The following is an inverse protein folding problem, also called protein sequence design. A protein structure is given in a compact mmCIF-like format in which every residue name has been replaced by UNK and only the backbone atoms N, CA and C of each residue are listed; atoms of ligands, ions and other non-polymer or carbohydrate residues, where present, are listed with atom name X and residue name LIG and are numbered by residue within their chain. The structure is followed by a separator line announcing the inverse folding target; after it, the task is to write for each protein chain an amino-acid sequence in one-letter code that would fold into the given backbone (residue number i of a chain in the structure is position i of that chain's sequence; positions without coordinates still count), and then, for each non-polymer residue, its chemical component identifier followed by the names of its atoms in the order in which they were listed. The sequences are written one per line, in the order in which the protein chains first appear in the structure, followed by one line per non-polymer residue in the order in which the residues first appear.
data_IF_493128560122
#
_entry.id   IF_493128560122
#
_cell.length_a   1.000
_cell.length_b   1.000
_cell.length_c   1.000
_cell.angle_alpha   90.00
_cell.angle_beta   90.00
_cell.angle_gamma   90.00
#
_symmetry.space_group_name_H-M   'P 1'
#
loop_
_entity.id
_entity.type
_entity.pdbx_description
1 polymer ?
#
# COMPACT_ATOMS: atom_id res chain seq x y z
N UNK A 1 -23.50 57.46 -2.71
CA UNK A 1 -24.00 59.05 -3.25
C UNK A 1 -22.71 59.56 -3.31
N UNK A 2 -22.47 60.23 -4.93
CA UNK A 2 -22.21 61.81 -5.66
C UNK A 2 -20.75 62.42 -4.71
N UNK A 3 -19.79 62.55 -4.75
CA UNK A 3 -19.93 63.16 -6.58
C UNK A 3 -18.14 63.08 -7.13
N UNK A 4 -17.45 62.93 -8.25
CA UNK A 4 -16.64 63.62 -8.62
C UNK A 4 -15.06 64.19 -8.23
N UNK A 5 -13.90 64.05 -8.66
CA UNK A 5 -13.19 63.60 -10.00
C UNK A 5 -11.83 64.40 -9.91
N UNK A 6 -10.65 63.72 -10.88
CA UNK A 6 -11.19 64.43 -12.28
C UNK A 6 -9.55 63.67 -12.82
N UNK A 7 -9.57 62.80 -13.96
CA UNK A 7 -8.90 62.54 -15.36
C UNK A 7 -7.19 62.77 -15.02
N UNK A 8 -6.69 61.88 -15.93
CA UNK A 8 -6.35 61.84 -17.75
C UNK A 8 -5.77 60.53 -18.08
N UNK A 9 -6.51 59.69 -19.26
CA UNK A 9 -6.30 59.63 -20.15
C UNK A 9 -4.96 59.18 -20.82
N UNK A 10 -4.21 58.87 -22.07
CA UNK A 10 -4.88 57.66 -22.42
C UNK A 10 -3.68 57.10 -23.61
N UNK A 11 -3.87 55.91 -24.63
CA UNK A 11 -3.49 56.09 -25.66
C UNK A 11 -1.92 54.91 -25.51
N UNK A 12 -1.78 53.60 -25.83
CA UNK A 12 -1.73 53.03 -27.34
C UNK A 12 -0.48 53.55 -28.23
N UNK A 13 0.29 53.02 -28.98
CA UNK A 13 0.42 51.37 -29.50
C UNK A 13 1.60 51.25 -29.57
N UNK A 14 2.16 49.99 -29.87
CA UNK A 14 3.09 48.58 -30.89
C UNK A 14 3.95 49.73 -31.34
N UNK A 15 5.45 49.72 -31.67
CA UNK A 15 5.63 48.95 -32.52
C UNK A 15 7.37 48.08 -32.46
N UNK A 16 7.57 47.90 -33.64
CA UNK A 16 8.38 46.78 -33.56
C UNK A 16 10.03 47.25 -34.32
N UNK A 17 11.26 46.33 -34.10
CA UNK A 17 12.36 46.73 -34.81
C UNK A 17 14.23 46.55 -33.76
N UNK A 18 14.19 45.49 -33.38
CA UNK A 18 15.68 45.05 -34.37
C UNK A 18 17.10 45.89 -34.90
N UNK A 19 17.67 45.41 -34.48
CA UNK A 19 19.09 45.31 -35.04
C UNK A 19 20.16 44.24 -34.42
N UNK A 20 20.65 43.09 -34.52
CA UNK A 20 21.98 43.09 -35.49
C UNK A 20 23.34 42.68 -34.94
N UNK A 21 23.64 42.25 -34.74
CA UNK A 21 25.19 42.21 -34.68
C UNK A 21 25.71 40.72 -35.07
N UNK A 22 26.36 40.27 -36.70
CA UNK A 22 27.61 39.57 -37.19
C UNK A 22 28.73 40.03 -36.85
N UNK A 23 29.89 38.65 -36.61
CA UNK A 23 30.77 38.50 -38.09
C UNK A 23 30.89 37.28 -37.97
N UNK A 24 31.43 36.30 -39.09
CA UNK A 24 31.82 36.24 -40.49
C UNK A 24 32.30 34.58 -40.93
N UNK A 25 31.73 34.93 -42.60
CA UNK A 25 32.06 33.87 -43.05
C UNK A 25 33.72 33.30 -43.65
N UNK A 26 33.88 32.40 -44.62
CA UNK A 26 35.05 32.11 -45.64
C UNK A 26 35.58 30.66 -45.40
N UNK A 27 35.40 29.89 -46.30
CA UNK A 27 35.03 29.40 -47.50
C UNK A 27 34.05 28.56 -48.23
N UNK A 28 33.87 28.30 -49.74
CA UNK A 28 33.01 27.84 -50.69
C UNK A 28 34.06 27.32 -51.38
N UNK A 29 33.71 25.97 -51.66
CA UNK A 29 34.58 25.20 -52.96
C UNK A 29 33.55 23.45 -53.08
N UNK A 30 32.47 23.77 -54.46
CA UNK A 30 33.13 23.46 -55.56
C UNK A 30 32.03 22.02 -55.46
N UNK A 31 30.77 22.87 -56.61
CA UNK A 31 29.88 21.59 -57.50
C UNK A 31 30.09 20.34 -58.17
N UNK A 32 29.39 18.94 -58.35
CA UNK A 32 28.93 18.89 -59.77
C UNK A 32 27.72 18.14 -59.59
N UNK A 33 26.47 18.24 -60.28
CA UNK A 33 25.56 17.79 -60.80
C UNK A 33 25.51 15.85 -61.24
N UNK A 34 25.02 15.29 -61.56
CA UNK A 34 23.03 14.72 -61.61
C UNK A 34 23.16 13.23 -62.56
N UNK A 35 21.81 12.92 -62.06
CA UNK A 35 22.08 11.80 -62.77
C UNK A 35 20.78 10.76 -62.61
N UNK A 36 19.71 10.70 -63.92
CA UNK A 36 18.04 10.20 -63.27
C UNK A 36 18.47 8.50 -63.35
N UNK A 37 17.00 7.84 -62.67
CA UNK A 37 16.07 6.88 -62.50
C UNK A 37 16.58 5.67 -63.30
N UNK A 38 15.54 4.73 -63.53
CA UNK A 38 14.64 3.95 -62.69
C UNK A 38 14.27 2.52 -62.20
N UNK A 39 13.60 2.06 -61.41
CA UNK A 39 13.48 0.50 -60.59
C UNK A 39 13.24 0.04 -62.34
N UNK A 40 13.83 -1.39 -61.91
CA UNK A 40 12.56 -2.00 -61.64
C UNK A 40 11.97 -3.86 -60.55
N UNK A 41 11.26 -4.13 -60.50
CA UNK A 41 10.53 -5.04 -59.53
C UNK A 41 11.79 -6.31 -59.70
N UNK A 42 11.43 -7.09 -58.14
CA UNK A 42 11.25 -8.43 -58.00
C UNK A 42 11.30 -8.77 -56.56
N UNK A 43 9.53 -9.15 -56.37
CA UNK A 43 9.29 -10.61 -56.33
C UNK A 43 9.49 -11.45 -54.85
N UNK A 44 8.73 -11.29 -53.95
CA UNK A 44 9.05 -12.68 -52.52
C UNK A 44 8.65 -14.07 -53.31
N UNK A 45 8.89 -14.91 -52.78
CA UNK A 45 8.08 -16.06 -52.27
C UNK A 45 7.87 -15.94 -50.90
N UNK A 46 6.76 -16.02 -50.63
CA UNK A 46 5.76 -17.04 -49.42
C UNK A 46 6.12 -18.25 -49.94
N UNK A 47 6.47 -18.86 -48.95
CA UNK A 47 6.57 -20.75 -48.58
C UNK A 47 5.82 -21.31 -47.25
N UNK A 48 4.27 -21.26 -47.72
CA UNK A 48 3.55 -22.88 -47.46
C UNK A 48 3.91 -23.52 -46.28
N UNK A 49 3.18 -24.25 -46.09
CA UNK A 49 1.60 -24.32 -45.50
C UNK A 49 1.51 -25.54 -44.25
N UNK A 50 0.41 -25.22 -43.69
CA UNK A 50 -0.51 -26.42 -43.24
C UNK A 50 0.23 -28.03 -42.11
N UNK A 51 -0.08 -27.40 -41.15
CA UNK A 51 -1.19 -29.01 -40.64
C UNK A 51 -2.40 -28.87 -39.77
N UNK A 52 -3.54 -29.59 -39.90
CA UNK A 52 -4.59 -29.46 -39.24
C UNK A 52 -4.40 -30.77 -38.68
N UNK A 53 -4.99 -30.39 -37.19
CA UNK A 53 -5.57 -31.80 -36.91
C UNK A 53 -6.60 -31.48 -35.69
N UNK A 54 -8.04 -31.19 -36.17
CA UNK A 54 -9.04 -31.74 -35.13
C UNK A 54 -8.39 -31.87 -33.77
N UNK A 55 -9.41 -30.85 -32.94
CA UNK A 55 -9.58 -31.85 -31.45
C UNK A 55 -11.20 -31.01 -31.28
N UNK A 56 -11.52 -32.51 -31.16
CA UNK A 56 -13.27 -31.81 -30.72
C UNK A 56 -13.43 -31.50 -29.66
N UNK A 57 -14.56 -30.84 -29.68
CA UNK A 57 -15.81 -30.14 -29.24
C UNK A 57 -16.65 -30.87 -28.08
N UNK A 58 -16.25 -31.29 -27.09
CA UNK A 58 -16.92 -32.16 -26.14
C UNK A 58 -18.23 -31.04 -25.51
N UNK A 59 -19.29 -31.55 -26.08
CA UNK A 59 -20.39 -31.22 -25.81
C UNK A 59 -20.91 -31.68 -24.36
N UNK A 60 -21.39 -30.84 -23.25
CA UNK A 60 -22.41 -31.18 -22.63
C UNK A 60 -22.25 -32.54 -21.16
N UNK A 61 -21.18 -31.41 -20.32
CA UNK A 61 -21.93 -31.69 -18.54
C UNK A 61 -22.65 -31.24 -17.50
N UNK A 62 -23.93 -31.71 -17.30
CA UNK A 62 -24.68 -30.89 -16.09
C UNK A 62 -23.53 -30.25 -15.15
N UNK A 63 -24.59 -29.27 -14.61
CA UNK A 63 -23.71 -28.27 -13.10
C UNK A 63 -23.85 -29.52 -12.25
N UNK A 64 -23.47 -30.28 -11.59
CA UNK A 64 -23.24 -30.48 -10.12
C UNK A 64 -23.40 -29.93 -9.28
N UNK A 65 -24.63 -29.23 -8.41
CA UNK A 65 -24.89 -28.76 -6.90
C UNK A 65 -23.80 -29.26 -6.02
N UNK A 66 -23.33 -28.34 -5.35
CA UNK A 66 -22.51 -28.64 -4.23
C UNK A 66 -22.66 -29.83 -3.30
N UNK A 67 -22.84 -31.01 -3.45
CA UNK A 67 -23.21 -31.89 -1.88
C UNK A 67 -22.88 -30.56 -0.65
N UNK A 68 -23.85 -30.79 0.11
CA UNK A 68 -23.50 -30.43 1.80
C UNK A 68 -22.85 -31.30 2.32
N UNK A 69 -21.80 -31.17 2.38
CA UNK A 69 -20.58 -32.39 3.19
C UNK A 69 -21.52 -31.75 4.40
N UNK A 70 -21.67 -33.51 5.05
CA UNK A 70 -22.18 -33.49 6.44
C UNK A 70 -20.69 -33.07 7.21
N UNK A 71 -20.82 -33.16 8.50
CA UNK A 71 -19.79 -32.62 9.17
C UNK A 71 -18.77 -33.14 9.77
N UNK A 72 -16.94 -33.05 8.97
CA UNK A 72 -16.16 -33.63 9.61
C UNK A 72 -15.30 -33.40 10.82
N UNK A 73 -16.09 -32.97 12.08
CA UNK A 73 -15.06 -32.76 13.01
C UNK A 73 -13.19 -32.98 12.90
N UNK A 74 -12.92 -32.21 12.33
CA UNK A 74 -11.22 -31.91 12.40
C UNK A 74 -11.13 -31.86 14.03
N UNK A 75 -9.81 -32.88 14.28
CA UNK A 75 -9.10 -32.76 15.56
C UNK A 75 -8.67 -31.63 16.64
N UNK A 76 -9.53 -31.74 17.38
CA UNK A 76 -9.57 -30.38 18.10
C UNK A 76 -7.47 -30.37 18.64
N UNK A 77 -6.59 -29.70 17.90
CA UNK A 77 -5.78 -28.90 18.24
C UNK A 77 -6.24 -27.50 18.02
N UNK A 78 -5.65 -26.70 18.55
CA UNK A 78 -6.09 -25.38 18.32
C UNK A 78 -5.66 -24.59 17.30
N UNK A 79 -6.12 -24.34 16.30
CA UNK A 79 -6.10 -23.69 14.89
C UNK A 79 -5.37 -22.48 14.70
N UNK A 80 -4.28 -22.27 15.37
CA UNK A 80 -3.73 -21.37 15.00
C UNK A 80 -3.71 -20.46 13.70
N UNK A 81 -4.45 -19.44 13.44
CA UNK A 81 -4.57 -18.86 11.98
C UNK A 81 -3.09 -18.25 11.76
N UNK A 82 -2.43 -17.59 12.68
CA UNK A 82 -1.34 -16.24 12.93
C UNK A 82 -0.61 -17.31 11.85
N UNK A 83 0.50 -16.81 11.04
CA UNK A 83 1.66 -17.50 10.16
C UNK A 83 3.06 -16.27 9.82
N UNK A 84 3.76 -16.63 8.94
CA UNK A 84 4.81 -15.98 8.08
C UNK A 84 4.33 -16.24 7.19
N UNK A 85 4.75 -14.66 6.64
CA UNK A 85 4.80 -15.10 5.02
C UNK A 85 6.15 -14.95 4.79
N UNK A 86 7.02 -15.62 3.68
CA UNK A 86 7.73 -15.72 3.44
C UNK A 86 7.88 -15.23 1.74
N UNK A 87 9.01 -14.46 0.87
CA UNK A 87 8.97 -13.89 0.04
C UNK A 87 9.47 -12.73 -0.87
N UNK A 88 8.67 -11.64 -1.25
CA UNK A 88 9.49 -10.84 -2.31
C UNK A 88 8.48 -9.18 -2.29
N UNK A 89 8.88 -8.25 -2.73
CA UNK A 89 8.51 -7.08 -2.68
C UNK A 89 9.15 -6.39 -3.97
N UNK A 90 8.27 -6.29 -5.02
CA UNK A 90 8.97 -5.59 -6.11
C UNK A 90 8.56 -4.08 -6.17
N UNK A 91 9.11 -3.32 -6.50
CA UNK A 91 8.66 -2.07 -6.77
C UNK A 91 9.06 -1.76 -8.68
N UNK A 92 7.96 -1.14 -9.38
CA UNK A 92 8.40 -0.97 -11.02
C UNK A 92 7.78 0.64 -10.98
N UNK A 93 8.80 1.24 -11.47
CA UNK A 93 8.08 2.57 -11.66
C UNK A 93 8.29 2.37 -13.44
N UNK A 94 7.17 3.14 -14.15
CA UNK A 94 7.02 2.82 -15.45
C UNK A 94 7.20 4.50 -16.15
N UNK A 95 7.10 5.33 -15.36
CA UNK A 95 7.07 7.27 -15.69
C UNK A 95 8.15 7.86 -14.57
N UNK A 96 8.82 8.94 -14.86
CA UNK A 96 9.20 9.60 -16.14
C UNK A 96 10.16 8.38 -17.11
N UNK A 97 10.84 7.93 -16.13
CA UNK A 97 11.66 6.71 -16.45
C UNK A 97 11.11 5.40 -15.45
N UNK A 98 11.89 4.17 -16.37
CA UNK A 98 11.54 2.90 -15.86
C UNK A 98 12.78 2.70 -14.74
N UNK A 99 12.12 2.58 -13.92
CA UNK A 99 12.90 1.53 -12.70
C UNK A 99 12.53 0.51 -12.37
N UNK A 100 13.35 -0.63 -12.20
CA UNK A 100 12.41 -1.71 -11.40
C UNK A 100 13.52 -2.17 -10.32
N UNK A 101 13.11 -2.64 -9.03
CA UNK A 101 13.93 -3.45 -8.04
C UNK A 101 13.23 -4.59 -6.96
N UNK A 102 13.52 -5.73 -6.71
CA UNK A 102 13.17 -6.58 -6.47
C UNK A 102 13.81 -6.98 -5.11
N UNK A 103 13.43 -7.30 -3.81
CA UNK A 103 14.08 -7.66 -2.67
C UNK A 103 13.27 -8.49 -2.06
N UNK A 104 13.91 -9.56 -1.33
CA UNK A 104 13.21 -10.40 -0.25
C UNK A 104 12.98 -9.94 1.32
N UNK A 105 11.66 -10.70 1.53
CA UNK A 105 11.74 -10.14 3.29
C UNK A 105 10.63 -11.38 3.82
N UNK A 106 10.04 -11.30 4.85
CA UNK A 106 9.34 -12.12 5.54
C UNK A 106 8.28 -11.04 6.27
N UNK A 107 7.20 -11.07 6.56
CA UNK A 107 5.77 -11.21 7.25
C UNK A 107 5.24 -11.98 8.09
N UNK A 108 4.97 -11.14 9.00
CA UNK A 108 4.55 -11.62 9.98
C UNK A 108 2.51 -11.35 9.72
N UNK A 109 1.62 -12.26 9.54
CA UNK A 109 0.04 -12.62 9.43
C UNK A 109 -0.18 -12.62 10.83
N UNK A 110 -0.91 -12.16 11.29
CA UNK A 110 -1.00 -12.27 13.11
C UNK A 110 -2.24 -11.66 13.29
N UNK A 111 -3.55 -12.95 13.52
CA UNK A 111 -4.73 -12.96 14.47
C UNK A 111 -4.45 -12.11 16.15
N UNK A 112 -5.15 -10.98 15.45
CA UNK A 112 -4.72 -10.37 16.80
C UNK A 112 -5.15 -10.80 18.32
N UNK A 113 -6.48 -11.81 18.21
CA UNK A 113 -6.71 -11.98 19.48
C UNK A 113 -5.95 -13.37 19.38
N UNK A 114 -4.63 -13.97 18.94
CA UNK A 114 -3.79 -14.94 19.18
C UNK A 114 -2.51 -14.63 19.66
N UNK A 115 -2.37 -12.97 19.96
CA UNK A 115 -1.24 -12.60 20.17
C UNK A 115 -0.76 -12.99 21.78
N UNK A 116 -1.23 -13.59 22.65
CA UNK A 116 -1.00 -13.71 24.02
C UNK A 116 -0.47 -15.26 24.10
N UNK A 117 -1.05 -15.96 22.86
CA UNK A 117 -0.54 -17.20 22.82
C UNK A 117 0.22 -17.31 22.31
N UNK A 118 0.71 -16.70 20.99
CA UNK A 118 1.99 -16.80 20.34
C UNK A 118 3.08 -16.29 21.16
N UNK A 119 2.95 -15.60 21.93
CA UNK A 119 3.85 -14.99 22.77
C UNK A 119 4.17 -15.53 23.95
N UNK A 120 3.53 -16.89 24.23
CA UNK A 120 3.97 -17.85 25.38
C UNK A 120 4.27 -19.03 24.44
N UNK A 121 4.10 -19.10 23.61
CA UNK A 121 4.48 -20.38 22.46
C UNK A 121 5.83 -20.83 21.34
N UNK A 122 5.78 -19.08 20.70
CA UNK A 122 6.95 -18.91 20.26
C UNK A 122 8.14 -18.07 20.83
N UNK A 123 9.09 -18.95 21.38
CA UNK A 123 10.22 -18.46 22.28
C UNK A 123 10.90 -17.27 21.86
N UNK A 124 11.24 -16.79 20.43
CA UNK A 124 12.12 -15.77 20.00
C UNK A 124 10.88 -14.20 19.65
N UNK A 125 9.44 -14.61 19.71
CA UNK A 125 8.46 -13.69 19.80
C UNK A 125 7.75 -12.99 21.31
N UNK A 126 7.65 -12.34 21.33
CA UNK A 126 7.07 -11.55 21.85
C UNK A 126 6.17 -10.37 21.68
N UNK A 127 5.35 -9.97 22.61
CA UNK A 127 4.57 -8.88 22.76
C UNK A 127 4.40 -7.58 23.78
N UNK A 128 4.89 -6.43 23.15
CA UNK A 128 5.08 -5.45 24.04
C UNK A 128 6.12 -5.55 24.94
N UNK A 129 7.15 -6.28 24.86
CA UNK A 129 8.20 -6.70 25.16
C UNK A 129 9.92 -6.95 24.13
N UNK A 130 10.90 -6.71 24.90
CA UNK A 130 11.89 -6.80 23.97
C UNK A 130 12.07 -8.21 24.02
N UNK A 131 12.32 -8.95 22.75
CA UNK A 131 12.72 -10.23 22.25
C UNK A 131 13.66 -9.96 20.89
N UNK A 132 14.03 -11.35 20.32
CA UNK A 132 14.66 -11.05 19.12
C UNK A 132 13.69 -10.82 17.74
N UNK A 133 12.42 -11.15 18.12
CA UNK A 133 11.85 -10.82 16.88
C UNK A 133 9.98 -9.78 18.63
N UNK A 134 9.67 -9.04 17.99
CA UNK A 134 8.36 -8.36 18.86
C UNK A 134 7.73 -7.70 18.28
N UNK A 135 6.35 -8.06 18.72
CA UNK A 135 5.52 -7.01 18.50
C UNK A 135 5.49 -6.19 19.47
N UNK A 136 5.03 -4.62 19.12
CA UNK A 136 4.36 -3.35 20.04
C UNK A 136 3.24 -2.46 19.49
N UNK A 137 1.99 -2.82 20.24
CA UNK A 137 1.31 -1.84 19.96
C UNK A 137 1.38 -0.40 19.70
N UNK A 138 2.24 0.02 20.06
CA UNK A 138 2.34 1.57 20.24
C UNK A 138 3.70 1.56 18.24
N UNK A 139 3.73 0.65 17.91
CA UNK A 139 4.38 0.73 16.78
C UNK A 139 3.06 0.61 15.85
N UNK A 140 1.78 1.07 16.28
CA UNK A 140 0.57 0.53 15.31
C UNK A 140 -1.01 2.12 15.47
N UNK A 141 -1.14 2.23 14.41
CA UNK A 141 -2.27 3.46 14.40
C UNK A 141 -1.84 4.49 15.23
N UNK A 142 -1.98 4.74 15.70
CA UNK A 142 -2.48 6.28 16.97
C UNK A 142 -0.59 6.30 17.52
N UNK A 143 -0.23 4.92 17.61
CA UNK A 143 1.89 5.14 17.99
C UNK A 143 1.48 5.05 19.42
N UNK A 144 -0.08 5.07 20.71
CA UNK A 144 0.09 4.76 21.42
C UNK A 144 -0.02 3.33 22.01
N UNK A 145 0.59 3.26 23.47
CA UNK A 145 0.05 1.59 23.97
C UNK A 145 -1.53 1.64 24.26
N UNK A 146 -1.81 -0.25 24.13
CA UNK A 146 -3.07 -0.70 24.15
C UNK A 146 -3.34 -1.41 23.00
N UNK A 147 -3.99 -2.38 23.50
CA UNK A 147 -4.58 -3.37 22.65
C UNK A 147 -4.63 -3.07 20.92
N UNK A 148 -3.99 -3.47 20.16
CA UNK A 148 -4.28 -3.17 18.52
C UNK A 148 -5.42 -3.22 17.70
N UNK A 149 -6.19 -4.23 18.65
CA UNK A 149 -7.49 -4.71 17.77
C UNK A 149 -8.53 -3.93 18.30
N UNK A 150 -8.23 -3.31 19.67
CA UNK A 150 -9.56 -2.82 20.24
C UNK A 150 -9.26 -1.27 19.08
N UNK A 151 -7.74 -0.96 18.61
CA UNK A 151 -7.79 0.61 18.29
C UNK A 151 -8.29 0.12 17.04
N UNK A 152 -8.38 -0.59 16.13
CA UNK A 152 -8.43 -0.92 15.08
C UNK A 152 -10.19 -1.21 14.77
N UNK A 153 -11.17 -1.98 16.05
CA UNK A 153 -12.38 -1.54 15.95
C UNK A 153 -13.10 -0.38 16.25
N UNK A 154 -12.43 0.43 17.25
CA UNK A 154 -12.59 2.11 17.36
C UNK A 154 -12.92 3.00 15.97
N UNK A 155 -11.75 2.91 15.36
CA UNK A 155 -11.39 3.09 13.81
C UNK A 155 -12.65 3.13 13.12
N UNK A 156 -13.15 1.54 12.74
CA UNK A 156 -14.04 1.01 12.16
C UNK A 156 -15.33 1.78 12.56
N UNK A 157 -15.42 1.57 13.52
CA UNK A 157 -16.74 2.17 14.42
C UNK A 157 -17.09 3.67 13.53
N UNK A 158 -16.13 4.20 14.10
CA UNK A 158 -16.10 5.84 13.62
C UNK A 158 -16.43 5.99 12.38
N UNK A 159 -16.27 5.11 11.15
CA UNK A 159 -16.50 4.67 9.87
C UNK A 159 -18.07 4.04 9.40
N UNK A 160 -18.55 3.69 10.70
CA UNK A 160 -20.06 3.26 10.45
C UNK A 160 -19.64 1.70 9.77
N UNK A 161 -18.22 0.59 10.35
CA UNK A 161 -18.69 -0.58 9.71
C UNK A 161 -18.29 -1.31 11.14
N UNK A 162 -19.22 -2.02 11.70
CA UNK A 162 -18.92 -2.92 12.94
C UNK A 162 -18.52 -4.26 12.54
N UNK A 163 -17.55 -5.02 13.47
CA UNK A 163 -17.52 -6.46 13.01
C UNK A 163 -17.98 -7.20 13.73
N UNK A 164 -19.27 -7.31 14.70
CA UNK A 164 -20.24 -7.83 15.53
C UNK A 164 -19.40 -9.14 15.77
N UNK A 165 -18.33 -9.36 16.35
CA UNK A 165 -17.39 -10.29 17.09
C UNK A 165 -16.52 -10.81 16.53
N UNK A 166 -16.44 -10.48 14.70
CA UNK A 166 -15.57 -10.97 14.10
C UNK A 166 -14.04 -10.82 14.01
N UNK A 167 -13.44 -11.29 13.13
CA UNK A 167 -11.69 -11.37 13.91
C UNK A 167 -10.82 -10.12 12.92
N UNK A 168 -9.96 -9.59 13.05
CA UNK A 168 -8.69 -8.53 12.85
C UNK A 168 -7.43 -9.35 12.65
N UNK A 169 -7.43 -9.55 11.20
CA UNK A 169 -5.56 -10.04 11.35
C UNK A 169 -4.70 -9.05 10.71
N UNK A 170 -3.59 -9.16 10.95
CA UNK A 170 -2.50 -7.97 10.65
C UNK A 170 -1.33 -8.44 9.86
N UNK A 171 -0.89 -8.13 8.58
CA UNK A 171 0.09 -8.39 7.76
C UNK A 171 1.04 -6.90 8.28
N UNK A 172 2.19 -7.59 8.70
CA UNK A 172 3.16 -5.76 8.80
C UNK A 172 4.97 -7.04 9.00
N UNK A 173 5.58 -6.36 9.07
CA UNK A 173 6.71 -6.25 10.22
C UNK A 173 6.76 -6.13 11.85
N UNK A 174 7.15 -7.09 12.57
CA UNK A 174 7.75 -6.70 13.82
C UNK A 174 8.93 -6.35 13.76
N UNK A 175 9.33 -5.87 14.97
CA UNK A 175 10.73 -5.30 15.26
C UNK A 175 11.80 -6.73 15.52
N UNK A 176 12.56 -6.53 14.98
CA UNK A 176 14.15 -7.68 14.63
C UNK A 176 15.45 -6.84 15.90
N UNK A 177 15.26 -7.65 16.71
CA UNK A 177 16.64 -6.99 17.66
C UNK A 177 15.96 -5.88 18.14
N UNK A 178 14.71 -5.10 18.58
CA UNK A 178 14.42 -3.89 18.58
C UNK A 178 13.82 -2.61 17.89
N UNK A 179 14.32 -3.43 16.23
CA UNK A 179 14.28 -2.29 15.34
C UNK A 179 13.33 -2.76 14.24
N UNK A 180 12.76 -1.75 13.67
CA UNK A 180 11.57 -2.09 12.74
C UNK A 180 11.61 -0.64 11.59
N UNK A 181 11.66 -1.10 10.77
CA UNK A 181 11.05 -0.42 9.21
C UNK A 181 10.07 -0.78 9.00
N UNK A 182 8.96 -0.65 8.78
CA UNK A 182 7.69 -1.03 8.16
C UNK A 182 6.54 -0.10 7.18
N UNK A 183 7.37 -0.17 6.35
CA UNK A 183 6.23 1.06 5.43
C UNK A 183 5.09 0.74 5.00
N UNK A 184 4.41 -0.33 5.01
CA UNK A 184 3.19 -1.23 5.14
C UNK A 184 3.08 -1.48 6.08
N UNK A 185 1.39 -1.60 6.43
CA UNK A 185 0.52 -2.66 7.62
C UNK A 185 -0.62 -2.93 6.88
N UNK A 186 -1.22 -4.12 6.81
CA UNK A 186 -2.51 -4.21 5.96
C UNK A 186 -3.32 -5.23 7.35
N UNK A 187 -4.37 -4.21 8.13
CA UNK A 187 -5.43 -5.10 8.89
C UNK A 187 -6.42 -5.32 8.19
N UNK A 188 -6.84 -6.76 8.17
CA UNK A 188 -7.62 -7.45 7.27
C UNK A 188 -8.96 -8.06 8.20
N UNK A 189 -9.94 -6.91 8.23
CA UNK A 189 -10.92 -6.97 9.30
C UNK A 189 -12.39 -8.08 8.53
N UNK A 190 -12.43 -9.29 9.27
CA UNK A 190 -13.62 -10.32 9.30
C UNK A 190 -14.60 -9.70 10.11
N UNK A 191 -16.01 -9.89 9.08
CA UNK A 191 -17.39 -9.74 9.89
C UNK A 191 -17.59 -11.02 10.88
N UNK A 192 -18.22 -11.16 11.72
CA UNK A 192 -19.00 -12.52 12.42
C UNK A 192 -19.52 -13.44 11.38
N UNK A 193 -19.70 -13.24 10.42
CA UNK A 193 -19.76 -14.53 9.22
C UNK A 193 -18.36 -14.75 8.61
N UNK A 194 -17.59 -14.01 8.87
CA UNK A 194 -16.11 -14.61 7.99
C UNK A 194 -15.93 -13.53 6.69
N UNK A 195 -16.74 -12.63 6.23
CA UNK A 195 -16.81 -11.78 5.27
C UNK A 195 -15.70 -10.47 5.43
N UNK A 196 -15.54 -10.15 4.78
CA UNK A 196 -14.38 -9.17 4.59
C UNK A 196 -15.15 -8.07 4.76
N UNK A 197 -15.28 -7.56 5.74
CA UNK A 197 -15.96 -6.44 5.96
C UNK A 197 -14.79 -4.77 5.81
N UNK A 198 -13.95 -4.84 5.89
CA UNK A 198 -12.90 -3.98 5.41
C UNK A 198 -11.04 -4.11 5.45
N UNK A 199 -10.59 -3.44 4.83
CA UNK A 199 -8.84 -3.60 5.01
C UNK A 199 -8.62 -2.12 5.78
N UNK A 200 -7.61 -1.94 6.71
CA UNK A 200 -6.87 -0.61 6.60
C UNK A 200 -5.50 -0.62 6.34
N UNK A 201 -5.16 0.24 5.38
CA UNK A 201 -3.66 -0.04 5.04
C UNK A 201 -2.82 1.15 5.88
N UNK A 202 -2.38 0.50 6.59
CA UNK A 202 -1.51 2.01 7.38
C UNK A 202 -0.35 1.51 6.38
N UNK A 203 -0.05 3.33 6.11
CA UNK A 203 1.43 3.51 5.20
C UNK A 203 2.35 4.64 6.69
N UNK A 204 2.99 4.22 6.36
CA UNK A 204 4.43 5.06 7.15
C UNK A 204 5.52 5.30 6.13
N UNK A 205 6.03 6.88 6.20
CA UNK A 205 7.02 6.98 5.39
C UNK A 205 8.39 7.24 5.88
N UNK A 206 9.37 7.43 5.00
CA UNK A 206 10.50 8.27 5.95
C UNK A 206 10.73 9.12 6.47
N UNK A 207 9.88 9.97 6.96
CA UNK A 207 9.85 10.84 7.15
C UNK A 207 8.80 10.97 8.59
N UNK A 208 9.17 10.12 8.98
CA UNK A 208 8.44 9.66 10.23
C UNK A 208 6.79 10.10 10.64
N UNK A 209 6.17 9.98 9.25
CA UNK A 209 4.78 10.23 9.08
C UNK A 209 4.25 9.32 8.86
N UNK A 210 2.68 8.97 9.13
CA UNK A 210 1.62 7.63 9.15
C UNK A 210 0.73 8.38 8.69
N UNK A 211 -0.03 7.23 7.87
CA UNK A 211 -1.21 7.67 7.28
C UNK A 211 -2.30 6.33 6.99
N UNK A 212 -3.79 6.35 7.75
CA UNK A 212 -4.51 5.09 7.24
C UNK A 212 -5.04 5.28 5.89
N UNK A 213 -5.52 3.97 5.15
CA UNK A 213 -6.48 4.17 4.18
C UNK A 213 -6.98 3.13 4.53
N UNK A 214 -8.65 3.46 4.75
CA UNK A 214 -9.77 2.54 4.72
C UNK A 214 -10.19 2.20 3.42
N UNK A 215 -9.84 1.26 3.34
CA UNK A 215 -11.14 0.03 2.14
C UNK A 215 -11.65 -0.45 2.73
N UNK A 216 -12.91 -0.05 2.40
CA UNK A 216 -14.50 -0.27 2.78
C UNK A 216 -14.99 -2.00 1.77
N UNK A 217 -14.97 -2.72 2.31
CA UNK A 217 -15.64 -3.81 1.91
C UNK A 217 -16.77 -3.79 1.00
N UNK A 218 -17.81 -3.19 1.61
CA UNK A 218 -18.94 -3.07 0.77
C UNK A 218 -18.52 -2.38 -0.68
N UNK A 219 -17.98 -1.37 -0.85
CA UNK A 219 -17.29 -1.07 -1.96
C UNK A 219 -16.23 -2.43 -2.40
N UNK A 220 -16.21 -3.19 -2.44
CA UNK A 220 -15.02 -4.18 -3.40
C UNK A 220 -15.94 -4.67 -4.49
N UNK A 221 -15.20 -4.73 -5.33
CA UNK A 221 -15.85 -4.65 -6.59
C UNK A 221 -16.30 -6.93 -6.82
N UNK A 222 -17.91 -6.90 -6.90
CA UNK A 222 -18.54 -7.77 -6.84
C UNK A 222 -18.49 -8.97 -8.09
N UNK A 223 -17.92 -10.47 -7.40
CA UNK A 223 -17.64 -11.14 -8.02
C UNK A 223 -16.20 -11.92 -8.48
N UNK A 224 -15.58 -10.97 -8.04
CA UNK A 224 -14.35 -11.46 -8.17
C UNK A 224 -13.61 -11.98 -6.90
N UNK A 225 -12.79 -12.80 -7.14
CA UNK A 225 -12.09 -13.85 -5.76
C UNK A 225 -10.87 -12.70 -5.06
N UNK A 226 -10.68 -11.61 -6.21
CA UNK A 226 -9.70 -10.61 -5.55
C UNK A 226 -9.88 -9.39 -4.76
N UNK A 227 -10.15 -8.52 -3.88
CA UNK A 227 -10.78 -7.72 -3.47
C UNK A 227 -9.92 -6.36 -4.37
N UNK A 228 -10.98 -5.79 -4.95
CA UNK A 228 -10.24 -4.47 -5.44
C UNK A 228 -10.62 -2.95 -4.86
N UNK A 229 -9.73 -2.10 -5.23
CA UNK A 229 -10.04 -0.76 -4.43
C UNK A 229 -9.52 0.29 -4.64
N UNK A 230 -9.87 1.68 -5.14
CA UNK A 230 -9.29 2.69 -5.18
C UNK A 230 -9.44 4.12 -4.10
N UNK A 231 -8.57 4.66 -4.16
CA UNK A 231 -8.49 5.89 -3.40
C UNK A 231 -7.40 6.85 -3.68
N UNK A 232 -7.88 8.18 -3.40
CA UNK A 232 -6.44 9.28 -3.41
C UNK A 232 -5.46 8.71 -2.70
N UNK A 233 -4.52 9.53 -3.18
CA UNK A 233 -3.02 9.71 -2.27
C UNK A 233 -3.10 10.58 -1.24
N UNK A 234 -2.76 10.28 0.01
CA UNK A 234 -3.08 11.73 0.65
C UNK A 234 -1.67 11.61 1.54
N UNK A 235 -0.67 10.81 1.45
CA UNK A 235 0.85 10.95 2.26
C UNK A 235 1.65 10.81 1.23
N UNK A 236 2.94 11.97 1.38
CA UNK A 236 3.42 11.71 0.75
C UNK A 236 4.89 10.61 0.92
N UNK A 237 4.80 9.96 0.04
CA UNK A 237 5.32 8.47 0.55
C UNK A 237 6.88 8.96 0.09
N UNK A 238 7.34 9.29 -0.80
CA UNK A 238 8.46 9.56 -1.94
C UNK A 238 8.78 10.74 -2.67
N UNK A 239 9.78 11.48 -2.26
CA UNK A 239 10.06 12.69 -3.40
C UNK A 239 10.06 13.19 -4.66
N UNK A 240 9.96 11.45 -5.07
CA UNK A 240 9.80 11.54 -6.80
C UNK A 240 8.51 11.18 -6.98
N UNK A 241 7.71 10.72 -6.57
CA UNK A 241 5.99 10.69 -6.66
C UNK A 241 5.28 12.32 -6.16
N UNK A 242 4.51 12.24 -7.43
CA UNK A 242 3.14 13.57 -7.19
C UNK A 242 2.61 13.02 -6.40
N UNK A 243 1.97 14.36 -5.41
CA UNK A 243 0.81 13.68 -4.55
C UNK A 243 -0.55 13.51 -5.36
N UNK A 244 -0.71 14.42 -6.76
CA UNK A 244 -1.83 14.33 -7.42
C UNK A 244 -1.88 12.58 -7.98
N UNK A 245 -2.33 11.83 -7.10
CA UNK A 245 -1.72 10.24 -7.75
C UNK A 245 -3.68 9.53 -6.92
N UNK A 246 -3.55 8.96 -7.69
CA UNK A 246 -4.45 7.55 -7.23
C UNK A 246 -4.03 6.55 -6.72
N UNK A 247 -4.46 5.36 -6.18
CA UNK A 247 -4.07 4.16 -5.92
C UNK A 247 -4.82 3.17 -5.61
N UNK A 248 -4.37 2.04 -6.85
CA UNK A 248 -5.36 0.87 -6.77
C UNK A 248 -5.20 -0.54 -6.21
N UNK A 249 -5.55 -0.25 -5.36
CA UNK A 249 -5.41 -2.08 -4.47
C UNK A 249 -5.84 -2.93 -5.10
N UNK A 250 -5.30 -4.05 -5.09
CA UNK A 250 -6.09 -5.64 -5.29
C UNK A 250 -4.97 -6.35 -4.61
N UNK A 251 -6.45 -7.15 -3.42
CA UNK A 251 -5.86 -7.89 -2.26
C UNK A 251 -6.39 -9.33 -2.59
N UNK A 252 -5.06 -10.02 -2.83
CA UNK A 252 -6.33 -11.82 -2.88
C UNK A 252 -6.53 -12.25 -2.02
N UNK A 253 -7.33 -12.82 -1.25
CA UNK A 253 -7.67 -13.97 -0.44
C UNK A 253 -6.58 -14.41 0.06
N UNK A 254 -6.52 -14.36 1.26
CA UNK A 254 -5.00 -14.66 2.43
C UNK A 254 -5.49 -16.46 2.60
N UNK A 255 -4.33 -17.19 2.31
CA UNK A 255 -4.01 -18.22 2.20
C UNK A 255 -2.64 -18.51 1.70
N UNK A 256 -2.49 -19.97 1.32
CA UNK A 256 -1.16 -20.53 0.92
C UNK A 256 -0.03 -19.62 0.34
N UNK A 257 -1.03 -18.38 -0.24
CA UNK A 257 0.26 -17.45 -1.14
C UNK A 257 -0.58 -16.14 -0.61
N UNK A 258 0.27 -15.18 -0.44
CA UNK A 258 0.12 -14.14 -0.40
C UNK A 258 0.11 -13.08 -1.63
N UNK A 259 -0.58 -12.31 -1.72
CA UNK A 259 -0.87 -11.46 -3.32
C UNK A 259 -1.37 -10.34 -2.54
N UNK A 260 -0.60 -8.71 -2.95
CA UNK A 260 -0.53 -7.64 -2.70
C UNK A 260 -0.50 -6.71 -3.76
N UNK A 261 -1.00 -6.09 -4.50
CA UNK A 261 -0.99 -5.53 -5.41
C UNK A 261 -1.07 -3.70 -5.36
N UNK A 262 -0.03 -2.80 -5.42
CA UNK A 262 -0.89 -1.18 -5.35
C UNK A 262 -0.23 -0.71 -6.74
N UNK A 263 -1.26 -0.19 -7.61
CA UNK A 263 -0.79 0.38 -8.91
C UNK A 263 -1.02 2.04 -8.34
N UNK A 264 -0.13 2.61 -9.06
CA UNK A 264 -0.10 4.34 -8.41
C UNK A 264 -0.47 4.67 -9.89
N UNK A 265 -1.65 5.74 -10.20
CA UNK A 265 -2.08 6.35 -11.65
C UNK A 265 -1.73 7.72 -11.01
N UNK A 266 -1.21 8.64 -11.86
CA UNK A 266 -0.89 10.12 -12.01
C UNK A 266 -1.32 10.34 -13.59
N UNK A 267 -2.45 11.29 -13.29
CA UNK A 267 -3.57 11.39 -14.89
C UNK A 267 -3.85 10.66 -15.67
N UNK A 268 -3.76 9.33 -15.20
CA UNK A 268 -5.19 8.72 -15.76
C UNK A 268 -3.86 7.28 -16.33
N UNK A 269 -2.50 7.66 -16.31
CA UNK A 269 -1.57 6.88 -16.63
C UNK A 269 -0.84 6.23 -15.43
N UNK A 270 -0.48 4.93 -15.62
CA UNK A 270 0.53 4.11 -14.50
C UNK A 270 1.90 4.28 -14.14
N UNK A 271 2.11 5.01 -13.12
CA UNK A 271 3.26 5.55 -12.84
C UNK A 271 4.50 4.92 -12.44
N UNK A 272 3.62 3.89 -11.06
CA UNK A 272 4.10 2.99 -10.55
C UNK A 272 2.96 1.65 -9.82
N UNK A 273 4.43 0.52 -10.07
CA UNK A 273 3.50 -0.52 -8.79
C UNK A 273 4.49 -1.11 -8.35
N UNK A 274 3.73 -1.32 -6.88
CA UNK A 274 4.30 -2.05 -5.65
C UNK A 274 3.74 -3.78 -5.82
N UNK A 275 4.67 -4.65 -5.91
CA UNK A 275 3.84 -6.49 -5.99
C UNK A 275 4.89 -6.81 -4.70
N UNK A 276 3.71 -7.20 -3.65
CA UNK A 276 3.93 -7.82 -2.59
C UNK A 276 3.23 -9.63 -2.66
N UNK A 277 4.47 -10.67 -2.79
CA UNK A 277 3.93 -12.01 -3.18
C UNK A 277 4.85 -12.63 -1.78
N UNK A 278 4.62 -13.77 -1.07
CA UNK A 278 4.79 -14.39 -0.38
C UNK A 278 4.62 -15.88 -0.16
N UNK A 279 4.69 -16.94 0.34
CA UNK A 279 4.27 -18.32 0.73
C UNK A 279 4.49 -18.48 2.44
N UNK A 280 3.00 -18.68 2.41
CA UNK A 280 2.58 -19.41 3.77
C UNK A 280 3.61 -19.88 4.41
N UNK A 281 4.20 -19.70 6.03
CA UNK A 281 5.10 -21.16 6.71
C UNK A 281 4.40 -20.70 8.04
N UNK A 282 4.20 -21.98 9.02
CA UNK A 282 3.20 -21.95 10.32
C UNK A 282 3.72 -21.30 11.10
N UNK A 283 3.48 -20.20 12.01
CA UNK A 283 4.35 -19.67 12.84
C UNK A 283 4.63 -20.70 14.19
N UNK A 284 5.82 -20.73 13.79
CA UNK A 284 6.77 -21.50 14.74
C UNK A 284 7.99 -21.11 15.18
N UNK A 285 8.42 -21.35 16.88
CA UNK A 285 9.64 -21.56 16.88
C UNK A 285 10.96 -21.46 15.60
N UNK A 286 11.03 -22.30 15.36
CA UNK A 286 11.94 -23.02 14.49
C UNK A 286 11.61 -22.30 13.14
N UNK A 287 10.31 -22.00 12.56
CA UNK A 287 10.54 -21.28 11.32
C UNK A 287 10.86 -19.58 11.30
N UNK A 288 10.39 -19.11 12.54
CA UNK A 288 11.18 -18.03 13.09
C UNK A 288 13.08 -17.76 13.00
N UNK A 289 13.69 -18.71 14.03
CA UNK A 289 14.53 -18.72 14.01
C UNK A 289 15.16 -18.96 12.43
N UNK A 290 14.57 -19.95 11.24
CA UNK A 290 14.91 -19.94 10.18
C UNK A 290 14.88 -18.52 9.44
N UNK A 291 13.88 -18.00 9.38
CA UNK A 291 13.58 -16.52 9.02
C UNK A 291 14.96 -15.82 9.52
N UNK A 292 14.71 -15.41 11.16
CA UNK A 292 15.98 -14.01 11.70
C UNK A 292 16.93 -14.68 11.21
N UNK A 293 17.22 -15.39 10.59
CA UNK A 293 18.88 -16.51 10.50
C UNK A 293 19.26 -15.96 9.20
N UNK A 294 18.30 -16.24 8.04
CA UNK A 294 18.81 -15.60 7.04
C UNK A 294 17.55 -13.60 6.07
N UNK A 295 17.45 -13.32 7.07
CA UNK A 295 16.88 -12.32 6.88
C UNK A 295 17.50 -11.01 8.34
N UNK A 296 18.83 -11.48 9.22
CA UNK A 296 19.62 -10.87 10.04
C UNK A 296 19.86 -9.59 10.04
N UNK A 297 19.51 -8.82 8.89
CA UNK A 297 19.60 -7.88 8.61
C UNK A 297 18.72 -7.17 7.86
N UNK A 298 17.52 -7.19 8.21
CA UNK A 298 16.48 -7.14 6.56
C UNK A 298 16.24 -5.72 7.31
N UNK A 299 15.64 -4.89 8.28
CA UNK A 299 15.40 -3.34 8.65
C UNK A 299 16.48 -2.98 7.94
N UNK A 300 18.01 -2.97 8.69
CA UNK A 300 18.92 -2.07 7.81
C UNK A 300 18.82 -2.46 6.47
N UNK A 301 19.19 -3.15 5.98
CA UNK A 301 19.36 -3.83 4.46
C UNK A 301 18.08 -3.04 3.41
N UNK A 302 16.58 -2.95 4.14
CA UNK A 302 15.71 -2.17 3.45
C UNK A 302 15.49 -0.64 3.42
N UNK A 303 16.36 -0.25 4.67
CA UNK A 303 16.30 1.35 4.76
C UNK A 303 17.64 1.41 3.64
N UNK A 304 18.66 1.16 3.97
CA UNK A 304 20.02 1.33 3.09
C UNK A 304 19.73 0.69 1.55
N UNK A 305 18.67 0.11 1.02
CA UNK A 305 18.39 -0.28 -0.18
C UNK A 305 17.10 0.68 -0.43
N UNK A 306 16.06 1.67 0.55
CA UNK A 306 15.58 2.74 -0.11
C UNK A 306 16.59 4.28 0.01
N UNK A 307 17.65 4.32 0.40
CA UNK A 307 18.72 5.39 0.46
C UNK A 307 19.25 5.40 -0.97
N UNK A 308 20.20 4.07 -1.35
CA UNK A 308 19.95 3.66 -2.70
C UNK A 308 19.32 3.69 -3.72
N UNK A 309 18.27 3.25 -3.90
CA UNK A 309 17.08 3.28 -5.27
C UNK A 309 16.57 4.43 -5.30
N UNK A 310 16.74 5.56 -3.88
CA UNK A 310 16.64 7.24 -4.07
C UNK A 310 17.42 7.50 -4.68
N UNK A 311 19.04 7.43 -4.05
CA UNK A 311 20.43 8.45 -4.79
C UNK A 311 19.95 7.83 -6.70
N UNK A 312 19.50 6.27 -6.68
CA UNK A 312 19.92 6.00 -8.51
C UNK A 312 18.83 6.91 -9.11
N UNK A 313 17.12 7.17 -8.66
CA UNK A 313 16.47 8.16 -8.85
C UNK A 313 16.94 9.42 -9.20
N UNK A 314 17.58 9.90 -8.55
CA UNK A 314 18.12 11.11 -8.47
C UNK A 314 19.72 11.29 -9.06
N UNK A 315 20.06 10.41 -9.41
CA UNK A 315 21.15 10.51 -10.44
C UNK A 315 20.43 10.11 -12.08
N UNK A 316 19.59 9.11 -12.17
CA UNK A 316 18.42 9.31 -13.16
C UNK A 316 18.01 10.42 -13.65
N UNK A 317 17.83 11.14 -12.87
CA UNK A 317 17.30 12.74 -13.18
C UNK A 317 15.90 12.79 -13.33
N UNK A 318 15.57 12.00 -12.24
CA UNK A 318 14.27 11.79 -11.84
C UNK A 318 13.65 13.33 -11.22
N UNK A 319 12.82 14.22 -11.62
CA UNK A 319 12.24 15.58 -10.42
C UNK A 319 12.13 15.04 -9.41
N UNK A 320 12.71 15.61 -8.24
CA UNK A 320 12.82 15.63 -6.53
C UNK A 320 11.73 16.90 -6.24
N UNK A 321 10.73 16.48 -5.54
CA UNK A 321 9.74 17.19 -5.47
C UNK A 321 9.36 17.38 -4.03
N UNK A 322 9.63 18.58 -3.02
CA UNK A 322 9.73 19.18 -2.33
C UNK A 322 8.25 18.32 -1.16
N UNK A 323 8.53 18.00 -0.20
CA UNK A 323 7.55 17.48 0.89
C UNK A 323 6.46 18.76 0.96
N UNK A 324 5.02 18.37 0.80
CA UNK A 324 3.81 19.16 0.35
C UNK A 324 3.64 20.07 1.78
N UNK A 325 4.19 19.79 2.94
CA UNK A 325 3.72 20.28 4.10
C UNK A 325 2.21 19.12 4.64
N UNK A 326 1.74 18.98 5.47
CA UNK A 326 0.55 18.14 5.91
C UNK A 326 -0.62 18.52 5.38
N UNK A 327 -1.16 17.34 4.41
CA UNK A 327 -2.53 17.32 3.66
C UNK A 327 -3.83 17.92 5.03
N UNK A 328 -4.53 17.92 4.55
CA UNK A 328 -6.38 18.08 5.23
C UNK A 328 -6.60 17.35 5.56
N UNK A 329 -6.65 15.95 4.56
CA UNK A 329 -7.02 14.58 5.49
C UNK A 329 -6.07 14.09 6.29
N UNK A 330 -4.90 14.84 6.27
CA UNK A 330 -4.23 13.97 6.93
C UNK A 330 -4.18 14.40 8.50
N UNK A 331 -4.53 16.27 8.70
CA UNK A 331 -4.92 16.63 10.32
C UNK A 331 -6.29 15.98 10.33
N UNK A 332 -7.12 15.65 9.56
CA UNK A 332 -8.52 15.44 10.04
C UNK A 332 -8.54 13.93 10.54
N UNK A 333 -7.58 12.96 9.99
CA UNK A 333 -7.66 11.87 10.67
C UNK A 333 -6.51 11.49 12.00
N UNK A 334 -5.43 12.66 12.02
CA UNK A 334 -4.94 12.76 13.15
C UNK A 334 -5.46 13.22 14.24
N UNK A 335 -6.75 13.91 13.97
CA UNK A 335 -7.75 14.60 15.16
C UNK A 335 -8.69 13.65 15.34
N UNK A 336 -9.13 12.68 14.25
CA UNK A 336 -9.90 11.69 14.20
C UNK A 336 -9.12 10.49 15.50
N UNK A 337 -8.22 10.17 15.00
CA UNK A 337 -7.21 9.29 16.34
C UNK A 337 -6.88 10.03 17.56
N UNK A 338 -6.91 11.01 17.86
CA UNK A 338 -6.95 11.94 18.96
C UNK A 338 -8.05 11.33 20.13
N UNK A 339 -9.35 12.40 18.90
CA UNK A 339 -10.50 12.43 19.88
C UNK A 339 -11.35 10.79 20.63
N UNK A 340 -10.25 9.62 20.55
CA UNK A 340 -10.64 8.43 21.49
C UNK A 340 -10.50 8.38 22.86
N UNK A 341 -10.12 9.89 23.30
CA UNK A 341 -9.58 10.06 24.55
C UNK A 341 -10.62 10.72 25.32
N UNK A 342 -11.50 11.86 25.25
CA UNK A 342 -12.23 12.27 25.82
C UNK A 342 -13.48 11.49 26.45
N UNK A 343 -13.81 10.31 25.84
CA UNK A 343 -15.06 9.47 26.52
C UNK A 343 -14.28 8.56 27.65
N UNK A 344 -13.63 8.58 28.58
CA UNK A 344 -13.41 7.93 29.97
C UNK A 344 -14.88 8.46 30.50
N UNK A 345 -15.37 7.92 31.13
CA UNK A 345 -16.37 7.85 31.63
C UNK A 345 -16.35 8.82 33.21
N UNK A 346 -16.64 9.90 33.56
CA UNK A 346 -17.58 10.39 34.56
C UNK A 346 -18.95 10.06 34.81
N UNK A 347 -18.44 8.92 35.52
CA UNK A 347 -19.62 8.31 36.25
C UNK A 347 -19.31 8.78 37.65
N UNK A 348 -20.84 10.15 37.74
CA UNK A 348 -21.29 10.75 38.82
C UNK A 348 -21.28 9.66 40.15
N UNK A 349 -20.07 9.75 41.23
CA UNK A 349 -20.05 9.42 42.31
C UNK A 349 -21.76 9.65 43.06
N UNK A 350 -22.41 8.40 42.71
CA UNK A 350 -23.82 8.55 43.49
C UNK A 350 -23.36 8.56 44.80
N UNK A 351 -23.61 9.86 45.29
CA UNK A 351 -23.70 10.24 47.06
C UNK A 351 -24.67 9.23 47.78
N UNK A 352 -24.54 8.45 47.92
CA UNK A 352 -25.32 8.16 49.36
C UNK A 352 -25.25 8.53 50.70
N UNK A 353 -26.01 9.53 51.10
CA UNK A 353 -26.65 10.01 51.93
C UNK A 353 -28.30 9.75 52.24
N UNK A 354 -28.20 8.77 53.29
CA UNK A 354 -29.54 8.27 53.71
C UNK A 354 -29.26 7.43 55.31
N UNK A 355 -29.62 8.49 56.35
CA UNK A 355 -28.86 7.84 57.42
C UNK A 355 -29.30 6.78 58.30
N UNK A 356 -29.18 6.67 59.62
CA UNK A 356 -30.13 6.69 60.76
C UNK A 356 -29.55 7.63 61.90
N UNK A 357 -30.15 8.49 62.78
CA UNK A 357 -31.40 8.37 63.00
C UNK A 357 -31.29 8.10 64.42
N UNK A 358 -31.09 9.15 65.33
CA UNK A 358 -31.26 8.88 66.76
C UNK A 358 -30.07 9.12 67.96
N UNK A 359 -30.22 10.17 69.08
CA UNK A 359 -30.75 10.60 69.80
C UNK A 359 -30.61 11.99 69.58
#
# INVERSE_FOLDING_TARGET
MRHAQRRSASRSVEDRCAACLRPSGLHDGGAARAGSDPYPERAAPHLFLRRLSRQRFSRGRRARRPRRGRGNRAPTGDVVNSCLYTGWVRHRRHHPRVHDFRYRLFLAYLDLDELDHLGRTVAPFSVNRWNLWSFFDRDHLDGRPGATSGKVRRLLARHGIALDGGTIALLTQCRVLGYVFNPISLYYCHDAGGALAAVVAEVDNTFGERHLYLLDGRRAAAGSATARFRCTKEMHVSPFLAMDCTYDFELAPIGDRLSVVIVQHERGRRVLDARLRGRRRPLTTRTVADALLRYPFVTLKTITAIHVEAARLYLKGIPFLSHPGETAARRRQRALLAAGEGRREHAPAGSSAGGPGRP
#
